data_IF_859337395885
#
_entry.id   IF_859337395885
#
_cell.length_a   1.000
_cell.length_b   1.000
_cell.length_c   1.000
_cell.angle_alpha   90.00
_cell.angle_beta   90.00
_cell.angle_gamma   90.00
#
_symmetry.space_group_name_H-M   'P 1'
#
loop_
_entity.id
_entity.type
_entity.pdbx_description
1 polymer ?
#
# COMPACT_ATOMS: atom_id res chain seq x y z
N UNK A 1 -3.59 -15.94 6.50
CA UNK A 1 -4.08 -14.58 6.32
C UNK A 1 -2.43 -13.51 5.95
N UNK A 2 -2.53 -14.01 4.01
CA UNK A 2 -0.96 -13.63 3.65
C UNK A 2 -1.26 -11.91 3.76
N UNK A 3 -2.95 -11.36 3.14
CA UNK A 3 -2.67 -10.06 3.26
C UNK A 3 -2.61 -9.00 4.40
N UNK A 4 -2.71 -9.72 5.37
CA UNK A 4 -2.44 -8.90 6.49
C UNK A 4 -1.36 -9.24 7.12
N UNK A 5 -0.60 -9.97 6.64
CA UNK A 5 1.03 -10.38 6.66
C UNK A 5 1.91 -9.21 5.83
N UNK A 6 1.56 -9.26 4.85
CA UNK A 6 1.93 -8.05 4.49
C UNK A 6 1.43 -6.73 4.95
N UNK A 7 0.39 -6.38 5.24
CA UNK A 7 0.63 -4.90 5.74
C UNK A 7 0.85 -4.71 7.02
N UNK A 8 0.94 -5.93 7.52
CA UNK A 8 1.68 -5.97 9.19
C UNK A 8 3.11 -5.39 9.14
N UNK A 9 3.54 -5.15 7.73
CA UNK A 9 4.76 -5.76 7.52
C UNK A 9 5.80 -3.93 7.03
N UNK A 10 4.38 -3.21 6.54
CA UNK A 10 4.39 -1.59 6.11
C UNK A 10 4.98 -1.10 7.31
N UNK A 11 4.52 -0.69 8.24
CA UNK A 11 5.28 -0.10 9.43
C UNK A 11 6.68 -0.33 9.49
N UNK A 12 7.00 -1.09 9.27
CA UNK A 12 8.24 -1.48 9.51
C UNK A 12 9.40 -1.37 8.19
N UNK A 13 9.17 -1.72 7.29
CA UNK A 13 9.91 -1.05 6.04
C UNK A 13 9.64 0.50 5.56
N UNK A 14 8.27 1.03 6.51
CA UNK A 14 8.42 2.77 6.58
C UNK A 14 9.16 2.92 7.32
N UNK A 15 9.67 2.76 9.15
CA UNK A 15 11.16 3.38 9.69
C UNK A 15 12.44 2.96 8.99
N UNK A 16 12.49 1.65 8.05
CA UNK A 16 13.35 1.64 7.47
C UNK A 16 13.85 2.44 6.18
N UNK A 17 12.94 3.30 6.05
CA UNK A 17 12.81 4.00 4.47
C UNK A 17 12.96 2.73 3.41
N UNK A 18 12.10 1.71 3.38
CA UNK A 18 12.15 0.84 2.66
C UNK A 18 10.73 0.41 2.12
N UNK A 19 9.84 1.67 2.33
CA UNK A 19 8.90 1.13 2.25
C UNK A 19 8.47 0.65 0.49
N UNK A 20 8.42 1.64 -0.57
CA UNK A 20 8.32 1.70 -1.71
C UNK A 20 9.21 0.22 -2.23
N UNK A 21 10.23 0.04 -2.14
CA UNK A 21 10.65 -0.92 -2.14
C UNK A 21 9.97 -2.69 -2.01
N UNK A 22 9.64 -2.44 -0.29
CA UNK A 22 8.87 -3.68 0.56
C UNK A 22 7.46 -3.89 -0.39
N UNK A 23 6.59 -3.04 -0.53
CA UNK A 23 5.78 -2.70 -1.55
C UNK A 23 6.03 -3.15 -2.76
N UNK A 24 7.00 -3.14 -3.48
CA UNK A 24 7.16 -3.32 -4.70
C UNK A 24 7.43 -4.78 -5.21
N UNK A 25 8.34 -5.15 -4.28
CA UNK A 25 8.71 -6.43 -3.83
C UNK A 25 7.54 -7.42 -3.69
N UNK A 26 6.69 -6.67 -2.59
CA UNK A 26 5.72 -7.77 -2.18
C UNK A 26 4.61 -8.33 -3.67
N UNK A 27 4.27 -6.85 -3.75
CA UNK A 27 3.16 -6.84 -5.09
C UNK A 27 3.96 -7.78 -6.30
N UNK A 28 4.87 -7.73 -6.66
CA UNK A 28 5.69 -8.76 -7.86
C UNK A 28 5.92 -10.35 -7.03
N UNK A 29 6.10 -10.16 -5.91
CA UNK A 29 5.99 -11.70 -5.19
C UNK A 29 4.67 -12.48 -5.14
N UNK A 30 3.93 -11.93 -5.07
CA UNK A 30 2.31 -11.75 -5.25
C UNK A 30 1.41 -12.36 -6.52
N UNK A 31 1.85 -11.28 -7.11
CA UNK A 31 0.88 -11.12 -8.52
C UNK A 31 1.35 -11.73 -9.32
N UNK A 32 2.93 -11.17 -9.65
CA UNK A 32 3.76 -11.83 -10.74
C UNK A 32 4.32 -13.24 -10.39
N UNK A 33 5.15 -13.96 -9.38
CA UNK A 33 5.87 -15.20 -8.91
C UNK A 33 5.03 -16.00 -8.46
N UNK A 34 3.76 -15.70 -7.91
CA UNK A 34 2.76 -16.96 -7.30
C UNK A 34 3.59 -16.73 -6.05
N UNK A 35 4.48 -16.34 -5.20
CA UNK A 35 4.76 -16.50 -3.60
C UNK A 35 4.03 -16.24 -3.01
N UNK A 36 3.37 -17.48 -1.95
CA UNK A 36 2.49 -17.47 -0.95
C UNK A 36 3.21 -16.32 0.25
N UNK A 37 2.47 -14.91 0.31
CA UNK A 37 2.44 -14.45 1.44
C UNK A 37 2.10 -15.11 2.59
N UNK A 38 1.19 -15.93 3.05
CA UNK A 38 1.16 -16.87 4.37
C UNK A 38 2.20 -17.79 5.00
N UNK A 39 3.10 -17.98 4.16
CA UNK A 39 3.81 -18.67 4.78
C UNK A 39 5.59 -18.13 4.70
N UNK A 40 6.24 -18.34 6.24
CA UNK A 40 7.39 -17.46 6.67
C UNK A 40 8.46 -17.81 5.40
N UNK A 41 8.64 -18.83 4.41
CA UNK A 41 9.28 -19.24 3.48
C UNK A 41 9.54 -18.12 2.20
N UNK A 42 8.26 -18.07 1.80
CA UNK A 42 7.76 -17.09 0.77
C UNK A 42 8.22 -15.57 0.99
N UNK A 43 7.68 -15.08 2.41
CA UNK A 43 7.63 -13.72 3.14
C UNK A 43 8.85 -13.29 3.26
N UNK A 44 9.93 -14.26 3.25
CA UNK A 44 11.35 -14.09 3.57
C UNK A 44 11.60 -13.51 2.44
N UNK A 45 11.95 -14.28 1.36
CA UNK A 45 12.02 -13.94 0.12
C UNK A 45 11.74 -12.27 -0.32
N UNK A 46 10.52 -12.09 -0.18
CA UNK A 46 9.97 -10.95 -0.33
C UNK A 46 10.76 -9.35 0.64
N UNK A 47 10.68 -9.82 1.83
CA UNK A 47 11.43 -8.95 2.80
C UNK A 47 13.02 -8.78 2.61
N UNK A 48 13.50 -9.74 2.27
CA UNK A 48 15.05 -9.83 2.06
C UNK A 48 15.13 -8.88 1.05
N UNK A 49 14.56 -9.30 -0.02
CA UNK A 49 14.64 -8.94 -1.64
C UNK A 49 14.35 -7.22 -1.29
N UNK A 50 13.64 -6.75 -0.56
CA UNK A 50 13.80 -5.09 0.02
C UNK A 50 14.56 -4.78 0.58
N UNK A 51 15.78 -5.40 1.05
CA UNK A 51 16.73 -4.56 1.98
C UNK A 51 16.40 -4.74 3.32
N UNK A 52 15.20 -5.90 3.80
CA UNK A 52 14.92 -5.74 4.99
C UNK A 52 15.47 -7.00 6.18
N UNK A 53 15.58 -6.65 6.97
CA UNK A 53 15.79 -8.19 7.72
C UNK A 53 14.77 -8.90 8.13
N UNK A 54 14.69 -10.30 7.77
CA UNK A 54 13.79 -11.10 7.76
C UNK A 54 13.68 -11.53 9.49
N UNK A 55 14.35 -11.53 10.40
CA UNK A 55 14.24 -12.22 11.45
C UNK A 55 13.62 -11.15 12.40
N UNK A 56 14.47 -9.82 12.07
CA UNK A 56 13.13 -8.68 12.80
C UNK A 56 12.11 -8.60 12.49
N UNK A 57 11.79 -8.74 11.08
CA UNK A 57 10.44 -8.67 10.28
C UNK A 57 9.47 -9.99 11.16
N UNK A 58 9.83 -11.14 11.56
CA UNK A 58 9.34 -11.93 11.91
C UNK A 58 9.09 -11.58 13.56
N UNK A 59 9.83 -10.79 14.35
CA UNK A 59 9.75 -10.35 15.28
C UNK A 59 8.76 -9.05 15.43
N UNK A 60 8.54 -8.46 14.55
CA UNK A 60 7.82 -7.10 14.24
C UNK A 60 5.77 -7.99 14.25
N UNK A 61 6.07 -9.16 12.88
CA UNK A 61 4.91 -9.80 13.23
C UNK A 61 4.35 -10.29 14.10
N UNK A 62 5.01 -10.80 15.54
CA UNK A 62 4.43 -11.04 16.61
C UNK A 62 4.38 -9.70 17.68
N UNK A 63 4.57 -8.60 17.51
CA UNK A 63 4.33 -7.69 17.91
C UNK A 63 2.67 -7.18 18.26
N UNK A 64 2.32 -7.14 19.29
CA UNK A 64 0.97 -6.40 19.83
C UNK A 64 1.21 -5.19 19.53
N UNK A 65 1.58 -4.35 19.74
CA UNK A 65 1.63 -3.15 19.75
C UNK A 65 1.69 -2.66 17.81
N UNK A 66 2.43 -3.81 17.32
CA UNK A 66 2.78 -3.42 15.87
C UNK A 66 1.03 -3.53 15.23
N UNK A 67 0.60 -4.99 15.52
CA UNK A 67 -0.67 -5.50 15.07
C UNK A 67 -2.13 -4.23 15.23
N UNK A 68 -2.16 -3.72 16.60
CA UNK A 68 -2.65 -2.73 16.90
C UNK A 68 -2.34 -1.12 15.92
N UNK A 69 -1.29 -0.98 15.64
CA UNK A 69 -0.83 -0.09 14.91
C UNK A 69 -1.67 -0.30 13.24
N UNK A 70 -1.06 -1.02 12.74
CA UNK A 70 -0.82 -1.01 11.13
C UNK A 70 -2.60 -1.62 10.81
N UNK A 71 -3.65 -2.16 12.08
CA UNK A 71 -4.82 -2.65 12.10
C UNK A 71 -5.67 -0.85 12.11
N UNK A 72 -5.46 -0.44 13.05
CA UNK A 72 -5.71 0.94 13.32
C UNK A 72 -5.54 2.11 11.70
N UNK A 73 -4.15 2.10 10.90
CA UNK A 73 -4.36 2.33 10.09
C UNK A 73 -4.93 1.71 8.69
N UNK A 74 -5.06 0.56 8.35
CA UNK A 74 -6.08 0.08 7.56
C UNK A 74 -7.34 0.29 7.51
N UNK A 75 -7.78 0.40 9.19
CA UNK A 75 -9.19 0.85 9.13
C UNK A 75 -9.44 2.15 8.72
N UNK A 76 -8.30 3.33 9.04
CA UNK A 76 -8.55 4.68 8.96
C UNK A 76 -8.69 4.73 7.55
N UNK A 77 -7.69 4.63 6.86
CA UNK A 77 -7.87 4.65 5.09
C UNK A 77 -9.00 3.82 4.54
N UNK A 78 -9.67 2.80 5.13
CA UNK A 78 -10.81 2.20 5.25
C UNK A 78 -11.91 2.78 4.99
N UNK A 79 -11.87 3.72 6.20
CA UNK A 79 -13.58 4.85 6.47
C UNK A 79 -12.90 5.50 5.32
N UNK A 80 -11.86 6.46 5.37
CA UNK A 80 -11.49 7.74 4.05
C UNK A 80 -11.50 7.27 3.09
N UNK A 81 -11.79 6.03 2.23
CA UNK A 81 -12.85 5.73 0.92
C UNK A 81 -14.21 5.52 1.22
N UNK A 82 -14.61 5.01 2.30
CA UNK A 82 -16.17 5.26 2.12
C UNK A 82 -16.65 6.49 2.40
N UNK A 83 -15.97 7.58 3.05
CA UNK A 83 -16.03 8.76 3.57
C UNK A 83 -16.67 9.23 1.80
N UNK A 84 -15.39 8.96 1.05
CA UNK A 84 -15.56 9.29 -0.51
C UNK A 84 -16.71 8.92 -1.67
N UNK A 85 -17.72 8.15 -0.73
CA UNK A 85 -18.60 7.09 -1.48
C UNK A 85 -17.71 6.07 -2.16
N UNK A 86 -16.70 5.62 -2.14
CA UNK A 86 -15.85 4.62 -2.84
C UNK A 86 -16.18 3.11 -2.22
N UNK A 87 -15.93 2.35 -2.71
CA UNK A 87 -16.33 0.69 -1.73
C UNK A 87 -15.04 0.05 -2.47
N UNK A 88 -13.91 0.04 -2.83
CA UNK A 88 -13.09 -0.76 -3.15
C UNK A 88 -11.49 -0.42 -3.59
N UNK A 89 -10.79 -1.17 -3.59
CA UNK A 89 -8.68 -0.98 -4.09
C UNK A 89 -9.05 -1.47 -5.61
N UNK A 90 -8.33 -0.58 -6.28
CA UNK A 90 -7.32 1.15 -5.91
C UNK A 90 -8.34 1.79 -6.17
N UNK A 91 -8.26 2.64 -5.07
CA UNK A 91 -9.13 4.10 -5.11
C UNK A 91 -8.41 5.02 -5.23
N UNK A 92 -8.64 6.16 -5.51
CA UNK A 92 -7.65 7.55 -5.61
C UNK A 92 -7.93 8.93 -5.23
N UNK A 93 -7.45 9.71 -4.93
CA UNK A 93 -8.21 10.91 -4.31
C UNK A 93 -6.75 12.19 -5.01
N UNK A 94 -7.62 13.04 -5.66
CA UNK A 94 -6.70 13.90 -5.78
C UNK A 94 -8.05 15.57 -5.62
N UNK A 95 -7.52 16.53 -4.42
CA UNK A 95 -8.64 17.41 -3.87
C UNK A 95 -10.24 16.57 -3.67
N UNK A 96 -10.67 17.59 -4.72
CA UNK A 96 -12.50 16.81 -4.68
C UNK A 96 -12.75 15.93 -5.60
N UNK A 97 -11.66 15.32 -6.29
CA UNK A 97 -11.97 14.54 -7.56
C UNK A 97 -11.49 12.92 -6.32
N UNK A 98 -12.87 12.22 -6.52
CA UNK A 98 -12.29 10.44 -6.12
C UNK A 98 -12.68 9.87 -7.22
N UNK A 99 -12.09 8.69 -7.35
CA UNK A 99 -11.98 7.58 -8.30
C UNK A 99 -11.43 6.20 -7.77
N UNK A 100 -12.59 5.22 -8.02
CA UNK A 100 -12.18 3.59 -8.50
C UNK A 100 -12.00 3.52 -9.33
N UNK A 101 -10.82 2.62 -8.91
CA UNK A 101 -10.09 1.67 -10.51
C UNK A 101 -8.97 1.88 -10.68
N UNK A 102 -7.61 1.18 -11.61
CA UNK A 102 -6.95 1.31 -12.19
C UNK A 102 -7.02 2.21 -13.74
N UNK A 103 -8.08 1.65 -14.16
CA UNK A 103 -8.66 2.28 -15.48
C UNK A 103 -9.07 3.81 -15.42
N UNK A 104 -9.22 4.43 -14.11
CA UNK A 104 -9.44 6.21 -13.87
C UNK A 104 -8.25 6.73 -13.92
N UNK A 105 -7.15 6.57 -14.16
CA UNK A 105 -6.24 7.46 -13.60
C UNK A 105 -5.75 8.79 -14.92
N UNK A 106 -6.83 8.60 -15.86
CA UNK A 106 -6.64 9.70 -16.25
C UNK A 106 -8.30 10.49 -16.05
N UNK A 107 -8.62 10.45 -15.43
CA UNK A 107 -9.70 11.41 -14.32
C UNK A 107 -8.59 12.39 -13.36
N UNK A 108 -7.74 11.12 -12.72
CA UNK A 108 -6.92 12.03 -11.69
C UNK A 108 -5.96 13.06 -12.24
N UNK A 109 -5.63 12.68 -13.59
CA UNK A 109 -4.45 13.43 -14.30
C UNK A 109 -5.12 14.68 -14.81
N UNK A 110 -6.17 14.74 -15.15
CA UNK A 110 -6.85 15.65 -16.19
C UNK A 110 -7.45 16.76 -14.26
N UNK A 111 -7.76 16.25 -13.52
CA UNK A 111 -7.74 17.41 -12.38
C UNK A 111 -6.60 17.69 -11.95
N UNK A 112 -5.56 17.44 -11.81
CA UNK A 112 -3.99 17.82 -11.82
C UNK A 112 -3.85 19.00 -12.31
N UNK A 113 -3.84 17.96 -14.06
CA UNK A 113 -3.68 19.71 -14.67
C UNK A 113 -4.59 20.43 -14.86
N UNK A 114 -5.83 20.79 -14.81
CA UNK A 114 -6.59 21.37 -14.44
C UNK A 114 -5.97 22.38 -13.23
N UNK A 115 -5.56 22.03 -12.25
CA UNK A 115 -5.21 22.80 -10.80
C UNK A 115 -3.65 23.71 -11.33
N UNK A 116 -2.88 22.93 -12.07
CA UNK A 116 -1.41 23.11 -12.33
C UNK A 116 -1.23 24.08 -13.96
N UNK A 117 -2.08 23.62 -14.84
CA UNK A 117 -1.49 24.20 -15.96
C UNK A 117 -2.32 25.77 -16.42
N UNK A 118 -1.22 26.69 -16.68
CA UNK A 118 -1.77 27.87 -16.97
C UNK A 118 -2.65 28.00 -17.31
N UNK A 119 -3.97 28.96 -17.06
CA UNK A 119 -5.10 29.17 -17.89
C UNK A 119 -4.47 29.74 -19.35
N UNK A 120 -5.22 28.59 -20.00
CA UNK A 120 -5.12 28.52 -21.88
C UNK A 120 -5.25 30.11 -22.35
N UNK A 121 -4.31 30.64 -22.86
CA UNK A 121 -4.55 32.33 -23.57
C UNK A 121 -5.38 32.07 -24.63
N UNK A 122 -6.79 32.62 -24.82
CA UNK A 122 -7.82 32.56 -25.90
C UNK A 122 -6.82 33.46 -26.72
#
# INVERSE_FOLDING_TARGET
KPTERGLALIPFAQMHQLAESYIQSFMQGVWSEGLDAGTDGHLKIMVERAGLNWEAAKDILKSKANDTHWRAVAEQNRQAMLALGLWGVPSFRFEETAVWGQDRFWVIEKAMRAAFDPPTSA
#
